data_IF_617116152995
#
_entry.id   IF_617116152995
#
_cell.length_a   1.000
_cell.length_b   1.000
_cell.length_c   1.000
_cell.angle_alpha   90.00
_cell.angle_beta   90.00
_cell.angle_gamma   90.00
#
_symmetry.space_group_name_H-M   'P 1'
#
loop_
_entity.id
_entity.type
_entity.pdbx_description
1 polymer ?
#
# COMPACT_ATOMS: atom_id res chain seq x y z
N UNK A 1 -11.28 -27.34 -28.82
CA UNK A 1 -11.63 -26.20 -27.54
C UNK A 1 -11.30 -26.80 -26.26
N UNK A 2 -10.05 -26.69 -26.02
CA UNK A 2 -9.52 -27.59 -24.26
C UNK A 2 -10.77 -26.44 -23.55
N UNK A 3 -11.92 -26.87 -22.26
CA UNK A 3 -12.11 -26.61 -21.69
C UNK A 3 -11.57 -26.01 -20.86
N UNK A 4 -11.87 -24.51 -20.78
CA UNK A 4 -11.20 -23.99 -19.48
C UNK A 4 -11.40 -24.35 -17.94
N UNK A 5 -10.61 -24.61 -16.93
CA UNK A 5 -10.41 -24.68 -16.45
C UNK A 5 -9.80 -24.51 -14.38
N UNK A 6 -10.81 -24.44 -13.67
CA UNK A 6 -9.94 -23.95 -12.80
C UNK A 6 -8.47 -24.45 -12.49
N UNK A 7 -7.29 -23.73 -12.33
CA UNK A 7 -6.28 -24.11 -12.06
C UNK A 7 -5.77 -25.16 -10.48
N UNK A 8 -6.82 -24.66 -9.66
CA UNK A 8 -6.73 -25.32 -8.24
C UNK A 8 -7.36 -26.42 -8.46
N UNK A 9 -8.71 -26.79 -8.13
CA UNK A 9 -9.69 -28.18 -8.22
C UNK A 9 -9.70 -28.13 -8.92
N UNK A 10 -9.61 -28.15 -10.66
CA UNK A 10 -9.58 -29.12 -12.29
C UNK A 10 -10.63 -29.02 -12.09
N UNK A 11 -12.09 -28.44 -11.50
CA UNK A 11 -13.33 -28.04 -11.98
C UNK A 11 -13.28 -27.11 -13.49
N UNK A 12 -14.12 -27.48 -14.00
CA UNK A 12 -14.49 -26.97 -15.24
C UNK A 12 -15.02 -25.39 -15.01
N UNK A 13 -14.49 -24.36 -15.23
CA UNK A 13 -15.28 -22.86 -15.14
C UNK A 13 -16.32 -22.71 -16.08
N UNK A 14 -17.42 -22.41 -15.71
CA UNK A 14 -18.77 -21.92 -15.98
C UNK A 14 -19.18 -20.57 -15.72
N UNK A 15 -19.93 -19.85 -16.47
CA UNK A 15 -20.67 -18.26 -16.06
C UNK A 15 -20.94 -18.28 -14.71
N UNK A 16 -21.37 -19.47 -14.32
CA UNK A 16 -21.89 -19.57 -12.80
C UNK A 16 -21.03 -19.82 -12.20
N UNK A 17 -19.96 -20.47 -12.09
CA UNK A 17 -18.76 -20.46 -10.94
C UNK A 17 -17.13 -19.76 -11.09
N UNK A 18 -17.10 -19.25 -12.44
CA UNK A 18 -16.05 -18.43 -12.52
C UNK A 18 -15.75 -17.23 -11.93
N UNK A 19 -14.47 -17.26 -11.19
CA UNK A 19 -14.50 -15.67 -10.73
C UNK A 19 -13.70 -14.50 -11.61
N UNK A 20 -13.97 -13.47 -11.23
CA UNK A 20 -13.13 -11.78 -11.52
C UNK A 20 -11.94 -12.06 -10.54
N UNK A 21 -10.79 -12.85 -11.05
CA UNK A 21 -9.39 -13.14 -10.25
C UNK A 21 -8.85 -11.07 -10.47
N UNK A 22 -8.43 -11.00 -9.15
CA UNK A 22 -7.01 -10.22 -9.35
C UNK A 22 -5.95 -10.76 -9.75
N UNK A 23 -5.35 -10.65 -11.10
CA UNK A 23 -3.75 -11.52 -10.39
C UNK A 23 -2.79 -10.49 -9.67
N UNK A 24 -3.15 -9.27 -10.03
CA UNK A 24 -2.32 -8.62 -8.92
C UNK A 24 -3.55 -7.86 -8.00
N UNK A 25 -2.66 -7.71 -6.75
CA UNK A 25 -4.43 -7.83 -5.69
C UNK A 25 -4.70 -6.11 -5.68
N UNK A 26 -5.82 -6.27 -5.60
CA UNK A 26 -6.43 -4.98 -5.96
C UNK A 26 -5.94 -4.24 -4.55
N UNK A 27 -5.55 -4.43 -3.55
CA UNK A 27 -5.23 -3.68 -2.22
C UNK A 27 -3.80 -2.46 -2.30
N UNK A 28 -2.99 -3.42 -3.44
CA UNK A 28 -1.80 -2.64 -4.45
C UNK A 28 -2.27 -1.64 -5.17
N UNK A 29 -3.58 -1.76 -5.95
CA UNK A 29 -4.11 -0.83 -7.06
C UNK A 29 -3.95 -1.83 -8.54
N UNK A 30 -4.00 -3.34 -8.00
CA UNK A 30 -3.70 -3.95 -9.06
C UNK A 30 -5.12 -4.12 -10.14
N UNK A 31 -4.98 -3.77 -11.60
CA UNK A 31 -5.46 -3.85 -12.71
C UNK A 31 -5.96 -5.08 -13.29
N UNK A 32 -4.38 -5.99 -13.45
CA UNK A 32 -4.69 -7.20 -14.32
C UNK A 32 -6.09 -8.17 -13.98
N UNK A 33 -6.51 -8.53 -14.55
CA UNK A 33 -8.05 -9.09 -14.04
C UNK A 33 -7.96 -10.57 -15.03
N UNK A 34 -9.16 -11.86 -14.61
CA UNK A 34 -9.24 -12.37 -15.64
C UNK A 34 -10.48 -13.22 -14.93
N UNK A 35 -11.29 -14.07 -15.53
CA UNK A 35 -11.98 -14.81 -15.48
C UNK A 35 -11.70 -16.22 -15.47
N UNK A 36 -10.76 -16.56 -16.45
CA UNK A 36 -9.98 -17.99 -16.87
C UNK A 36 -8.90 -18.79 -16.23
N UNK A 37 -8.91 -18.53 -14.65
CA UNK A 37 -7.80 -18.73 -14.13
C UNK A 37 -8.39 -19.76 -12.59
N UNK A 38 -9.35 -19.18 -11.80
CA UNK A 38 -10.36 -19.87 -11.06
C UNK A 38 -11.49 -19.64 -10.93
N UNK A 39 -12.37 -20.78 -9.80
CA UNK A 39 -13.64 -20.30 -9.36
C UNK A 39 -13.73 -19.81 -8.21
N UNK A 40 -14.99 -19.34 -7.89
CA UNK A 40 -15.60 -18.41 -7.20
C UNK A 40 -15.21 -19.29 -5.26
N UNK A 41 -15.22 -20.52 -5.30
CA UNK A 41 -15.25 -21.67 -4.30
C UNK A 41 -13.50 -21.11 -3.86
N UNK A 42 -12.66 -21.40 -5.12
CA UNK A 42 -11.35 -21.63 -4.74
C UNK A 42 -10.69 -20.15 -4.30
N UNK A 43 -11.13 -19.24 -5.29
CA UNK A 43 -10.61 -17.48 -4.74
C UNK A 43 -11.14 -17.10 -3.69
N UNK A 44 -12.48 -17.39 -3.33
CA UNK A 44 -13.17 -17.21 -2.03
C UNK A 44 -12.07 -17.86 -0.66
N UNK A 45 -11.34 -18.92 -0.98
CA UNK A 45 -10.66 -19.52 0.26
C UNK A 45 -9.16 -18.77 0.16
N UNK A 46 -8.80 -18.47 -0.88
CA UNK A 46 -7.49 -17.69 -1.14
C UNK A 46 -7.81 -15.91 -0.48
N UNK A 47 -8.82 -15.66 -0.85
CA UNK A 47 -9.11 -13.89 -0.43
C UNK A 47 -8.94 -13.81 1.10
N UNK A 48 -9.39 -14.93 1.66
CA UNK A 48 -10.34 -14.85 3.13
C UNK A 48 -8.79 -14.41 3.98
N UNK A 49 -7.61 -15.03 3.75
CA UNK A 49 -6.88 -15.39 4.60
C UNK A 49 -5.41 -14.92 3.95
N UNK A 50 -5.01 -15.55 2.85
CA UNK A 50 -3.89 -15.18 2.32
C UNK A 50 -3.96 -13.78 1.88
N UNK A 51 -4.94 -13.47 0.05
CA UNK A 51 -4.60 -12.16 0.30
C UNK A 51 -5.21 -11.12 1.00
N UNK A 52 -5.77 -11.54 2.47
CA UNK A 52 -6.13 -10.31 3.54
C UNK A 52 -5.02 -9.67 4.12
N UNK A 53 -4.18 -11.21 4.42
CA UNK A 53 -2.40 -10.94 5.48
C UNK A 53 -1.75 -10.10 4.50
N UNK A 54 -1.61 -10.19 3.14
CA UNK A 54 -0.78 -9.38 2.29
C UNK A 54 -1.32 -8.12 2.13
N UNK A 55 -2.63 -8.07 1.92
CA UNK A 55 -3.07 -6.35 2.11
C UNK A 55 -2.98 -5.35 2.99
N UNK A 56 -3.01 -6.55 4.51
CA UNK A 56 -2.38 -5.29 5.29
C UNK A 56 -1.29 -4.94 5.36
N UNK A 57 -0.03 -5.70 4.91
CA UNK A 57 1.29 -5.69 4.85
C UNK A 57 1.62 -4.44 3.96
N UNK A 58 0.74 -4.12 2.69
CA UNK A 58 0.84 -3.08 1.56
C UNK A 58 0.28 -2.08 2.01
N UNK A 59 -0.89 -2.25 3.00
CA UNK A 59 -1.59 -1.11 3.38
C UNK A 59 -0.92 0.62 3.95
N UNK A 60 0.20 0.29 4.39
CA UNK A 60 1.10 1.68 4.87
C UNK A 60 1.53 2.83 3.76
N UNK A 61 1.96 1.40 2.80
CA UNK A 61 2.79 2.21 1.34
C UNK A 61 1.38 2.52 0.74
N UNK A 62 0.42 1.99 0.76
CA UNK A 62 -0.36 2.05 -0.45
C UNK A 62 -1.49 3.20 -0.14
N UNK A 63 -1.67 3.19 0.90
CA UNK A 63 -2.49 4.44 1.98
C UNK A 63 -1.60 5.76 1.52
N UNK A 64 -0.19 5.60 1.89
CA UNK A 64 0.80 6.67 1.59
C UNK A 64 0.38 7.25 0.07
N UNK A 65 0.86 6.62 -0.73
CA UNK A 65 0.89 6.65 -2.39
C UNK A 65 -0.55 7.26 -3.22
N UNK A 66 -1.84 6.75 -1.85
CA UNK A 66 -2.70 7.02 -2.35
C UNK A 66 -3.16 6.18 -3.55
N UNK A 67 -3.11 5.21 -3.92
CA UNK A 67 -3.56 4.03 -4.69
C UNK A 67 -4.96 3.80 -4.79
N UNK A 68 -5.10 4.03 -5.78
CA UNK A 68 -6.80 3.36 -5.82
C UNK A 68 -7.02 2.34 -6.47
N UNK A 69 -7.62 1.78 -5.69
CA UNK A 69 -8.61 0.55 -5.68
C UNK A 69 -9.75 0.84 -6.95
N UNK A 70 -10.52 -0.93 -7.29
CA UNK A 70 -11.45 -0.65 -7.94
C UNK A 70 -12.94 -0.36 -6.93
N UNK A 71 -13.02 0.06 -5.44
CA UNK A 71 -14.08 -0.13 -4.74
C UNK A 71 -13.35 0.75 -3.51
N UNK A 72 -13.85 2.39 -3.42
CA UNK A 72 -13.47 3.08 -2.34
C UNK A 72 -11.92 3.09 -2.27
N UNK A 73 -11.41 3.67 -1.13
CA UNK A 73 -9.81 4.01 -1.20
C UNK A 73 -9.56 3.13 -0.35
N UNK A 74 -7.96 3.27 0.12
CA UNK A 74 -7.28 2.56 1.03
C UNK A 74 -7.56 2.88 2.56
N UNK A 75 -7.93 1.99 3.08
CA UNK A 75 -8.18 2.03 4.62
C UNK A 75 -7.39 2.33 5.38
N UNK A 76 -7.64 3.32 6.61
CA UNK A 76 -7.09 4.26 7.14
C UNK A 76 -5.76 3.37 7.85
N UNK A 77 -4.77 4.05 8.55
CA UNK A 77 -3.89 3.42 8.87
C UNK A 77 -3.50 4.30 10.56
N UNK A 78 -3.56 3.62 11.47
CA UNK A 78 -3.03 3.51 12.54
C UNK A 78 -1.70 4.28 12.77
N UNK A 79 -1.57 5.61 13.41
CA UNK A 79 -0.20 6.27 13.72
C UNK A 79 0.33 6.61 14.99
N UNK A 80 1.46 6.43 15.13
CA UNK A 80 1.49 6.98 16.56
C UNK A 80 2.25 8.11 16.69
N UNK A 81 2.86 9.03 17.42
CA UNK A 81 4.17 9.77 17.53
C UNK A 81 5.02 9.64 18.69
N UNK A 82 5.76 10.38 18.53
CA UNK A 82 6.69 10.52 19.57
C UNK A 82 6.51 10.75 20.87
N UNK A 83 5.76 11.46 20.86
CA UNK A 83 5.18 11.82 22.31
C UNK A 83 3.75 11.54 22.61
N UNK A 84 3.57 10.09 21.99
CA UNK A 84 1.87 9.18 22.40
C UNK A 84 0.60 9.70 21.83
N UNK A 85 0.90 10.62 20.84
CA UNK A 85 -0.31 11.22 20.53
C UNK A 85 -0.46 10.54 19.65
N UNK A 86 -2.07 9.95 19.50
CA UNK A 86 -2.43 8.43 18.24
C UNK A 86 -3.46 9.47 17.18
N UNK A 87 -2.54 9.12 15.50
CA UNK A 87 -2.99 10.38 14.41
C UNK A 87 -3.74 8.64 13.73
N UNK A 88 -4.42 9.19 12.87
CA UNK A 88 -4.82 8.22 11.35
C UNK A 88 -3.84 8.87 10.68
N UNK A 89 -3.66 7.82 9.79
CA UNK A 89 -2.85 7.99 7.80
C UNK A 89 -4.15 7.92 7.21
N UNK A 90 -4.57 9.14 6.29
CA UNK A 90 -5.60 8.38 5.22
C UNK A 90 -5.16 8.56 3.99
N UNK A 91 -5.90 8.29 3.31
CA UNK A 91 -6.04 8.15 2.00
C UNK A 91 -5.46 9.18 1.28
N UNK A 92 -4.11 8.99 0.32
CA UNK A 92 -2.43 10.34 0.23
C UNK A 92 -2.12 10.16 1.05
N UNK A 93 -1.86 9.83 2.48
CA UNK A 93 -1.14 9.85 3.37
C UNK A 93 -1.12 11.15 4.44
N UNK A 94 -2.46 11.86 4.30
CA UNK A 94 -2.59 12.70 5.28
C UNK A 94 -3.13 12.34 6.76
N UNK A 95 -1.54 12.63 7.59
CA UNK A 95 -2.11 12.62 8.90
C UNK A 95 -3.58 13.46 9.47
N UNK A 96 -4.25 12.78 10.39
CA UNK A 96 -5.41 13.71 11.15
C UNK A 96 -5.44 12.81 12.37
N UNK A 97 -5.44 13.60 13.38
CA UNK A 97 -5.65 13.02 14.70
C UNK A 97 -6.86 12.78 14.97
N UNK A 98 -6.68 10.75 15.25
CA UNK A 98 -7.20 9.87 16.02
C UNK A 98 -8.53 10.45 16.47
N UNK A 99 -7.82 10.87 17.80
CA UNK A 99 -9.03 11.44 19.08
C UNK A 99 -8.53 12.68 19.55
N UNK A 100 -8.96 13.63 19.61
CA UNK A 100 -8.61 14.45 20.77
C UNK A 100 -8.09 14.67 21.70
N UNK A 101 -7.59 15.85 21.49
CA UNK A 101 -6.52 16.08 22.86
C UNK A 101 -6.81 16.71 23.23
N UNK A 102 -6.38 16.79 24.77
CA UNK A 102 -7.20 17.88 25.96
C UNK A 102 -5.85 17.63 26.93
N UNK A 103 -5.53 19.04 26.52
CA UNK A 103 -4.57 19.76 27.65
C UNK A 103 -5.23 20.66 28.63
N UNK A 104 -5.40 20.31 29.79
CA UNK A 104 -5.87 21.11 31.03
C UNK A 104 -5.16 21.33 32.08
N UNK A 105 -4.88 22.41 32.21
CA UNK A 105 -3.89 23.56 33.39
C UNK A 105 -5.07 23.52 34.61
N UNK A 106 -5.13 22.75 35.81
CA UNK A 106 -6.02 22.22 36.72
C UNK A 106 -5.13 24.08 37.91
N UNK A 107 -4.25 24.52 37.84
CA UNK A 107 -4.09 25.69 38.65
C UNK A 107 -4.44 26.69 38.16
N UNK A 108 -4.99 27.13 36.90
CA UNK A 108 -5.39 28.04 36.47
C UNK A 108 -7.01 27.90 35.57
N UNK A 109 -7.11 26.72 35.38
CA UNK A 109 -8.43 26.44 34.36
C UNK A 109 -8.39 26.56 33.69
N UNK A 110 -7.30 27.00 32.69
CA UNK A 110 -6.99 26.71 30.89
C UNK A 110 -7.24 25.54 30.34
N UNK A 111 -8.07 25.54 29.49
CA UNK A 111 -8.17 24.14 28.91
C UNK A 111 -7.63 24.67 27.22
N UNK A 112 -6.75 23.58 26.53
CA UNK A 112 -6.57 23.73 25.12
C UNK A 112 -6.90 22.39 24.73
N UNK A 113 -7.96 22.52 23.10
CA UNK A 113 -8.55 21.20 22.81
C UNK A 113 -8.15 21.12 21.60
N UNK A 114 -7.35 20.64 20.99
CA UNK A 114 -7.20 20.02 19.57
C UNK A 114 -8.08 18.60 19.21
N UNK A 115 -8.81 18.93 18.10
CA UNK A 115 -9.41 17.72 17.36
C UNK A 115 -9.69 18.02 15.96
N UNK A 116 -9.87 17.08 15.38
CA UNK A 116 -10.19 16.99 13.65
C UNK A 116 -11.45 17.58 13.69
N UNK A 117 -12.60 17.83 14.48
CA UNK A 117 -13.94 18.31 14.02
C UNK A 117 -14.41 18.77 15.41
N UNK A 118 -15.57 19.31 14.87
CA UNK A 118 -16.69 19.73 16.00
C UNK A 118 -17.12 18.56 16.99
N UNK A 119 -17.42 17.20 16.18
CA UNK A 119 -17.87 16.19 16.97
C UNK A 119 -17.10 15.40 17.87
N UNK A 120 -15.82 15.34 17.41
CA UNK A 120 -14.79 15.25 18.22
C UNK A 120 -14.53 16.03 19.38
N UNK A 121 -14.58 16.89 19.43
CA UNK A 121 -13.96 18.10 19.97
C UNK A 121 -15.55 17.92 20.98
N UNK A 122 -16.62 17.69 20.98
CA UNK A 122 -17.45 17.68 21.63
C UNK A 122 -17.96 16.40 22.43
N UNK A 123 -17.26 15.35 21.97
CA UNK A 123 -17.22 13.66 22.41
C UNK A 123 -16.44 13.95 23.60
N UNK A 124 -14.84 14.32 23.21
CA UNK A 124 -14.04 14.73 24.42
C UNK A 124 -14.34 15.45 25.27
N UNK A 125 -15.20 16.94 25.59
CA UNK A 125 -15.48 17.47 26.38
C UNK A 125 -16.56 17.13 27.29
N UNK A 126 -17.05 16.03 26.65
CA UNK A 126 -18.25 15.49 27.34
C UNK A 126 -17.65 14.49 28.29
N UNK A 127 -17.07 13.61 27.31
CA UNK A 127 -15.45 12.72 28.35
C UNK A 127 -15.25 13.25 29.79
N UNK A 128 -14.52 14.56 28.95
CA UNK A 128 -13.99 15.19 30.23
C UNK A 128 -14.57 15.67 31.36
N UNK A 129 -15.89 16.70 31.15
CA UNK A 129 -16.87 16.73 31.71
C UNK A 129 -17.56 15.79 33.25
N UNK A 130 -17.61 14.53 32.62
CA UNK A 130 -17.53 12.71 33.37
C UNK A 130 -16.78 12.92 34.12
N UNK A 131 -15.59 12.86 33.65
CA UNK A 131 -14.36 12.55 34.39
C UNK A 131 -13.67 13.51 35.40
N UNK A 132 -14.08 14.68 35.28
CA UNK A 132 -13.85 15.77 36.02
C UNK A 132 -15.47 16.61 36.57
N UNK A 133 -16.24 15.99 37.13
CA UNK A 133 -17.21 16.66 37.99
C UNK A 133 -17.06 17.78 38.71
N UNK A 134 -16.23 18.14 39.52
CA UNK A 134 -15.71 19.50 39.95
C UNK A 134 -15.60 20.60 39.22
N UNK A 135 -15.28 20.53 37.67
CA UNK A 135 -15.24 21.61 36.66
C UNK A 135 -16.76 21.74 36.17
N UNK A 136 -17.19 22.92 36.72
CA UNK A 136 -18.63 23.28 35.60
C UNK A 136 -18.73 24.36 34.78
N UNK A 137 -18.48 23.90 32.98
CA UNK A 137 -18.66 24.77 32.06
C UNK A 137 -19.61 24.15 30.96
N UNK A 138 -19.93 25.18 30.15
CA UNK A 138 -21.46 24.14 29.26
C UNK A 138 -20.35 24.31 28.26
N UNK A 139 -20.50 22.93 27.69
CA UNK A 139 -19.97 21.91 26.33
C UNK A 139 -19.87 22.94 25.00
N UNK A 140 -21.44 23.17 24.89
CA UNK A 140 -21.84 24.28 23.63
C UNK A 140 -21.62 25.37 23.32
N UNK A 141 -21.38 25.95 25.03
CA UNK A 141 -20.86 27.40 24.82
C UNK A 141 -19.33 27.36 24.41
N UNK A 142 -18.27 26.36 25.01
CA UNK A 142 -16.87 26.20 24.74
C UNK A 142 -16.83 25.75 23.44
N UNK A 143 -17.57 25.09 22.46
CA UNK A 143 -17.60 24.80 21.11
C UNK A 143 -17.71 26.25 19.96
N UNK A 144 -18.64 27.08 20.90
CA UNK A 144 -18.09 28.14 19.76
C UNK A 144 -17.49 29.58 19.75
N UNK A 145 -16.51 28.83 20.48
CA UNK A 145 -14.84 29.07 20.61
C UNK A 145 -13.99 28.62 19.66
N UNK A 146 -14.63 27.55 18.97
CA UNK A 146 -13.81 26.73 17.87
C UNK A 146 -13.15 27.61 17.03
N UNK A 147 -11.95 27.40 16.36
CA UNK A 147 -11.48 27.95 15.61
C UNK A 147 -10.77 26.53 14.51
N UNK A 148 -10.93 26.88 12.93
CA UNK A 148 -10.80 25.87 12.00
C UNK A 148 -9.66 26.42 11.66
N UNK A 149 -8.17 25.73 12.02
CA UNK A 149 -6.77 26.03 11.52
C UNK A 149 -5.90 24.67 11.02
N UNK A 150 -5.64 25.38 10.30
CA UNK A 150 -4.60 24.20 9.55
C UNK A 150 -3.24 24.13 10.03
N UNK A 151 -2.66 22.86 10.40
CA UNK A 151 -1.35 22.69 10.85
C UNK A 151 -0.83 21.70 10.38
N UNK A 152 0.17 21.91 10.16
CA UNK A 152 1.15 20.67 10.15
C UNK A 152 1.52 20.05 11.40
N UNK A 153 1.90 18.59 11.11
CA UNK A 153 2.06 18.01 12.06
C UNK A 153 3.74 17.72 12.44
N UNK A 154 4.20 18.42 13.65
CA UNK A 154 5.64 18.81 13.55
C UNK A 154 6.77 17.60 14.52
N UNK A 155 5.85 16.69 15.01
CA UNK A 155 6.08 15.01 15.90
C UNK A 155 6.40 14.69 14.45
N UNK A 156 7.66 13.49 14.90
CA UNK A 156 7.64 11.80 13.85
C UNK A 156 6.48 10.53 14.34
N UNK A 157 5.93 10.82 13.08
CA UNK A 157 5.02 10.37 13.48
C UNK A 157 5.48 8.28 12.66
N UNK A 158 5.04 7.43 13.70
CA UNK A 158 5.78 5.99 13.50
C UNK A 158 4.38 5.25 12.76
N UNK A 159 5.04 4.26 11.46
CA UNK A 159 4.65 3.46 10.95
C UNK A 159 5.35 2.07 10.94
N UNK A 160 4.55 1.10 11.37
CA UNK A 160 5.35 -0.09 11.47
C UNK A 160 4.66 -0.66 9.76
N UNK A 161 5.87 -1.28 9.21
CA UNK A 161 5.50 -1.99 8.01
C UNK A 161 6.01 -3.70 8.10
N UNK A 162 5.87 -4.40 7.85
CA UNK A 162 5.76 -5.89 8.16
C UNK A 162 5.93 -6.20 6.69
N UNK A 163 7.00 -7.32 6.28
CA UNK A 163 6.86 -7.97 4.96
C UNK A 163 7.01 -9.32 5.23
N UNK A 164 6.18 -10.37 4.49
CA UNK A 164 6.42 -11.97 4.62
C UNK A 164 5.91 -12.51 5.41
N UNK A 165 5.97 -13.38 6.00
CA UNK A 165 5.32 -14.60 6.31
C UNK A 165 4.30 -15.60 5.86
N UNK A 166 4.09 -17.26 5.93
CA UNK A 166 3.44 -17.61 5.32
C UNK A 166 2.20 -17.49 5.06
N UNK A 167 1.19 -16.93 5.27
CA UNK A 167 0.18 -16.57 4.33
C UNK A 167 0.07 -15.34 3.57
N UNK A 168 1.05 -14.51 3.45
CA UNK A 168 1.18 -13.24 3.01
C UNK A 168 1.88 -14.05 1.64
N UNK A 169 2.73 -14.85 1.80
CA UNK A 169 3.65 -15.79 0.68
C UNK A 169 2.69 -16.46 0.33
N UNK A 170 1.79 -16.93 0.40
CA UNK A 170 0.72 -17.74 -0.15
C UNK A 170 0.22 -17.23 -1.43
N UNK A 171 -0.39 -15.63 -1.06
CA UNK A 171 -0.90 -14.33 -1.59
C UNK A 171 -0.14 -14.30 -2.52
N UNK A 172 1.50 -13.97 -2.07
CA UNK A 172 2.06 -13.40 -3.61
C UNK A 172 2.59 -15.03 -4.03
N UNK A 173 2.58 -16.09 -4.12
CA UNK A 173 2.83 -17.55 -4.98
C UNK A 173 1.45 -17.82 -5.90
N UNK A 174 0.22 -17.25 -5.25
CA UNK A 174 -1.24 -16.71 -6.02
C UNK A 174 -1.04 -16.05 -7.11
N UNK A 175 -0.52 -14.99 -6.61
CA UNK A 175 -0.18 -13.66 -8.10
C UNK A 175 0.97 -14.79 -9.84
N UNK A 176 1.92 -15.10 -8.90
CA UNK A 176 2.61 -15.95 -9.85
C UNK A 176 2.05 -17.03 -10.35
N UNK A 177 1.12 -17.65 -9.87
CA UNK A 177 0.75 -18.50 -10.34
C UNK A 177 -0.48 -18.52 -11.80
N UNK A 178 -1.33 -17.46 -11.02
CA UNK A 178 -2.28 -16.95 -11.97
C UNK A 178 -1.76 -16.42 -13.26
N UNK A 179 -0.55 -15.74 -12.86
CA UNK A 179 0.08 -14.93 -14.17
C UNK A 179 0.72 -16.47 -15.18
N UNK A 180 1.21 -16.81 -14.54
CA UNK A 180 1.45 -18.30 -15.10
C UNK A 180 0.23 -18.91 -16.14
N UNK A 181 -0.71 -19.19 -15.43
CA UNK A 181 -1.75 -19.94 -16.27
C UNK A 181 -2.65 -18.91 -17.03
N UNK A 182 -2.78 -17.54 -16.54
CA UNK A 182 -2.87 -16.47 -17.65
C UNK A 182 -2.32 -16.60 -18.67
N UNK A 183 -1.09 -16.56 -18.88
CA UNK A 183 0.12 -16.85 -20.27
C UNK A 183 -0.77 -18.34 -20.64
N UNK A 184 -1.00 -18.97 -20.42
CA UNK A 184 -1.52 -20.00 -21.20
C UNK A 184 -0.71 -21.29 -20.96
N UNK A 185 0.37 -21.04 -19.80
CA UNK A 185 1.20 -22.33 -19.62
C UNK A 185 0.58 -23.45 -18.67
N UNK A 186 1.06 -24.39 -18.94
CA UNK A 186 0.79 -26.16 -17.91
C UNK A 186 0.54 -25.78 -16.90
N UNK A 187 -0.69 -25.87 -16.33
CA UNK A 187 -1.08 -26.59 -14.93
C UNK A 187 0.20 -27.65 -14.27
N UNK A 188 0.55 -28.80 -15.37
CA UNK A 188 1.48 -29.61 -14.81
C UNK A 188 2.67 -29.34 -14.01
N UNK A 189 3.22 -28.05 -14.19
CA UNK A 189 4.37 -27.86 -14.16
C UNK A 189 4.52 -26.63 -12.59
N UNK A 190 3.06 -26.15 -12.08
CA UNK A 190 2.63 -25.78 -11.28
C UNK A 190 1.95 -26.50 -9.59
N UNK A 191 1.37 -27.65 -10.14
CA UNK A 191 0.01 -28.23 -9.22
C UNK A 191 0.96 -29.03 -7.72
N UNK A 192 2.27 -29.01 -7.78
CA UNK A 192 2.99 -29.90 -6.78
C UNK A 192 2.88 -28.35 -5.82
N UNK A 193 2.65 -27.26 -5.93
CA UNK A 193 2.45 -25.91 -5.42
C UNK A 193 1.22 -26.12 -4.91
N UNK A 194 -0.01 -26.52 -4.92
CA UNK A 194 -1.13 -26.32 -4.72
C UNK A 194 -1.51 -26.53 -3.48
N UNK A 195 -0.23 -27.93 -2.73
CA UNK A 195 -0.95 -27.98 -1.07
C UNK A 195 -0.40 -26.45 -0.66
N UNK A 196 0.98 -26.35 -0.80
CA UNK A 196 1.40 -25.05 -0.34
C UNK A 196 0.65 -23.99 -0.11
N UNK A 197 -0.12 -23.41 -1.50
CA UNK A 197 -0.96 -22.74 -1.81
C UNK A 197 -2.06 -22.55 -0.87
N UNK A 198 -2.69 -23.91 -0.44
CA UNK A 198 -3.78 -24.05 0.14
C UNK A 198 -3.50 -24.44 1.81
N UNK A 199 -2.40 -24.30 2.02
CA UNK A 199 -2.00 -24.01 3.72
C UNK A 199 -1.85 -25.51 3.88
N UNK A 200 -1.79 -26.46 3.32
CA UNK A 200 -1.77 -28.27 4.15
C UNK A 200 -0.30 -28.29 4.04
N UNK A 201 0.92 -27.72 3.23
CA UNK A 201 2.41 -27.97 3.67
C UNK A 201 3.19 -26.87 3.96
N UNK A 202 4.37 -27.05 4.23
CA UNK A 202 5.36 -25.33 4.00
C UNK A 202 6.05 -25.75 3.18
N UNK A 203 6.97 -24.75 2.52
CA UNK A 203 7.96 -24.68 1.43
C UNK A 203 8.50 -23.50 1.53
N UNK A 204 10.04 -24.04 1.26
CA UNK A 204 11.26 -22.63 1.00
C UNK A 204 11.42 -22.50 -0.12
N UNK A 205 10.06 -21.73 -1.13
CA UNK A 205 10.42 -21.57 -2.44
C UNK A 205 10.26 -20.24 -2.42
N UNK A 206 9.94 -19.00 -1.71
CA UNK A 206 10.04 -17.74 -1.96
C UNK A 206 10.39 -17.11 -0.94
N UNK A 207 11.50 -15.95 -1.56
CA UNK A 207 12.58 -15.03 -0.88
C UNK A 207 12.26 -13.62 -0.95
N UNK A 208 11.99 -12.96 0.37
CA UNK A 208 12.05 -11.73 -0.06
C UNK A 208 13.47 -11.03 -0.88
N UNK A 209 13.15 -10.20 -2.05
CA UNK A 209 14.54 -10.38 -2.81
C UNK A 209 15.30 -9.01 -2.98
N UNK A 210 16.28 -8.50 -2.38
CA UNK A 210 16.87 -6.98 -2.43
C UNK A 210 18.28 -7.63 -3.42
N UNK A 211 18.11 -7.28 -4.04
CA UNK A 211 19.81 -8.01 -4.87
C UNK A 211 20.61 -6.48 -4.82
N UNK A 212 21.72 -6.65 -4.46
CA UNK A 212 22.35 -5.71 -5.13
C UNK A 212 22.50 -4.95 -6.45
N UNK A 213 22.19 -5.45 -7.98
CA UNK A 213 21.34 -5.09 -8.92
C UNK A 213 20.17 -5.51 -8.93
N UNK A 214 19.49 -4.96 -9.14
CA UNK A 214 17.60 -5.03 -9.12
C UNK A 214 17.37 -5.95 -10.50
N UNK A 215 16.64 -6.33 -10.59
CA UNK A 215 16.79 -6.95 -11.87
C UNK A 215 15.62 -6.23 -13.11
N UNK A 216 15.54 -4.44 -12.71
CA UNK A 216 14.86 -3.93 -14.04
C UNK A 216 15.54 -2.74 -13.49
N UNK A 217 15.34 -1.73 -14.32
CA UNK A 217 15.72 -0.25 -13.91
C UNK A 217 14.62 0.55 -13.45
N UNK A 218 15.30 0.96 -12.44
CA UNK A 218 14.30 1.84 -11.62
C UNK A 218 14.25 3.67 -12.21
N UNK A 219 13.21 4.19 -12.41
CA UNK A 219 12.90 5.11 -13.62
C UNK A 219 12.32 6.23 -12.49
N UNK A 220 12.89 7.33 -11.81
CA UNK A 220 12.32 8.23 -10.95
C UNK A 220 10.82 8.54 -11.28
N UNK A 221 10.20 8.64 -10.30
CA UNK A 221 8.57 9.00 -10.33
C UNK A 221 7.80 7.56 -10.51
N UNK A 222 8.02 6.82 -10.71
CA UNK A 222 7.36 5.33 -11.30
C UNK A 222 7.35 4.56 -10.02
N UNK A 223 6.42 3.82 -9.91
CA UNK A 223 5.72 3.06 -8.35
C UNK A 223 5.32 1.89 -8.88
N UNK A 224 5.57 0.52 -9.02
CA UNK A 224 5.93 -0.71 -10.27
C UNK A 224 5.29 -1.53 -9.12
N UNK A 225 3.89 -2.03 -9.49
CA UNK A 225 3.44 -3.66 -9.66
C UNK A 225 3.78 -4.20 -10.17
N UNK A 226 4.34 -5.28 -10.54
CA UNK A 226 5.45 -5.95 -11.48
C UNK A 226 5.13 -7.39 -11.84
N UNK A 227 4.99 -8.57 -12.14
CA UNK A 227 4.52 -9.67 -12.41
C UNK A 227 5.76 -10.24 -13.63
N UNK A 228 7.05 -10.69 -13.20
CA UNK A 228 7.68 -11.55 -13.97
C UNK A 228 7.31 -12.98 -14.04
N UNK A 229 7.77 -13.92 -14.94
CA UNK A 229 8.19 -14.84 -14.90
C UNK A 229 8.72 -15.60 -16.23
N UNK A 230 9.71 -16.30 -16.00
CA UNK A 230 10.91 -16.85 -16.99
C UNK A 230 10.54 -18.34 -16.67
N UNK A 231 10.86 -19.23 -18.03
CA UNK A 231 11.19 -21.14 -17.42
C UNK A 231 12.05 -21.12 -18.62
N UNK A 232 12.85 -21.72 -18.00
CA UNK A 232 14.67 -22.50 -18.69
C UNK A 232 14.58 -24.23 -18.65
N UNK A 233 14.35 -24.38 -19.86
CA UNK A 233 14.11 -25.64 -20.22
C UNK A 233 15.95 -26.36 -19.90
N UNK A 234 16.95 -25.99 -20.19
CA UNK A 234 17.71 -26.20 -20.50
C UNK A 234 18.53 -26.43 -18.33
N UNK A 235 17.88 -25.61 -17.60
CA UNK A 235 18.15 -25.95 -16.36
C UNK A 235 16.81 -26.22 -15.62
N UNK A 236 16.05 -26.76 -16.25
CA UNK A 236 14.62 -27.24 -15.77
C UNK A 236 14.07 -26.83 -14.78
N UNK A 237 14.10 -24.92 -15.09
CA UNK A 237 13.58 -24.37 -14.29
C UNK A 237 12.07 -23.26 -14.41
N UNK A 238 11.54 -22.96 -13.63
CA UNK A 238 10.61 -21.85 -13.70
C UNK A 238 10.84 -20.89 -12.39
N UNK A 239 11.19 -19.65 -12.61
CA UNK A 239 11.06 -18.47 -11.57
C UNK A 239 10.25 -17.81 -11.51
N UNK A 240 9.64 -16.80 -10.38
CA UNK A 240 8.51 -15.75 -10.94
C UNK A 240 9.10 -14.91 -10.19
N UNK A 241 8.96 -13.55 -10.29
CA UNK A 241 9.94 -12.37 -9.82
C UNK A 241 8.48 -11.22 -9.55
N UNK A 242 7.75 -10.70 -8.19
CA UNK A 242 7.22 -10.12 -8.20
C UNK A 242 7.32 -8.76 -7.02
N UNK A 243 6.72 -7.86 -7.82
CA UNK A 243 7.56 -6.35 -6.89
C UNK A 243 5.84 -5.70 -6.50
N UNK A 244 5.49 -5.84 -5.20
CA UNK A 244 4.44 -4.59 -4.80
C UNK A 244 5.23 -2.91 -4.44
N UNK A 245 4.40 -2.37 -4.90
CA UNK A 245 4.48 -0.77 -4.53
C UNK A 245 6.11 0.03 -4.69
N UNK A 246 6.61 -1.07 -5.56
CA UNK A 246 8.12 -0.43 -6.30
C UNK A 246 8.79 -1.09 -4.62
N UNK A 247 8.84 -1.66 -3.44
CA UNK A 247 9.15 -1.89 -3.20
C UNK A 247 9.19 -3.27 -2.04
N UNK A 248 8.13 -4.00 -2.49
CA UNK A 248 7.66 -5.07 -1.77
C UNK A 248 8.14 -6.11 -2.61
N UNK A 249 9.35 -6.76 -3.33
CA UNK A 249 10.23 -7.80 -3.98
C UNK A 249 10.25 -8.97 -3.55
N UNK A 250 9.13 -10.26 -4.27
CA UNK A 250 9.99 -11.81 -3.78
C UNK A 250 10.47 -12.84 -5.01
N UNK A 251 11.14 -13.33 -5.03
CA UNK A 251 11.31 -14.18 -6.10
C UNK A 251 11.16 -15.10 -5.81
N UNK A 252 10.26 -16.40 -6.45
CA UNK A 252 9.61 -17.48 -6.49
C UNK A 252 10.06 -18.66 -7.07
N UNK A 253 10.36 -19.86 -6.32
CA UNK A 253 10.86 -20.78 -7.39
C UNK A 253 9.38 -21.90 -7.97
N UNK A 254 8.99 -21.58 -8.90
CA UNK A 254 7.69 -22.09 -9.40
C UNK A 254 7.52 -23.89 -10.04
N UNK A 255 8.99 -24.14 -10.31
CA UNK A 255 8.85 -25.46 -10.57
C UNK A 255 11.11 -25.98 -10.73
N UNK A 256 11.52 -26.72 -10.27
CA UNK A 256 12.77 -27.35 -10.61
C UNK A 256 12.68 -28.37 -11.17
N UNK A 257 11.72 -28.66 -12.17
CA UNK A 257 11.70 -29.80 -13.21
C UNK A 257 10.57 -29.67 -14.45
N UNK A 258 11.37 -28.27 -14.75
CA UNK A 258 10.33 -28.05 -15.83
C UNK A 258 11.19 -28.72 -17.01
N UNK A 259 9.85 -29.24 -18.44
CA UNK A 259 10.40 -29.69 -19.52
C UNK A 259 9.80 -29.05 -21.00
N UNK A 260 9.18 -28.00 -20.58
CA UNK A 260 8.65 -27.00 -21.26
C UNK A 260 9.61 -26.05 -22.26
N UNK A 261 9.15 -25.75 -23.14
CA UNK A 261 9.83 -24.14 -24.07
C UNK A 261 10.78 -23.29 -23.27
N UNK A 262 11.50 -22.39 -23.50
CA UNK A 262 11.72 -21.20 -22.66
C UNK A 262 10.96 -20.15 -23.09
N UNK A 263 10.63 -19.70 -22.20
CA UNK A 263 9.61 -18.10 -22.40
C UNK A 263 10.30 -17.69 -20.94
N UNK A 264 9.60 -16.01 -21.83
CA UNK A 264 9.71 -14.84 -20.97
C UNK A 264 8.23 -14.24 -20.65
N UNK A 265 7.92 -13.90 -20.02
CA UNK A 265 6.38 -13.28 -19.30
C UNK A 265 6.99 -12.32 -18.40
N UNK A 266 6.41 -10.79 -18.73
CA UNK A 266 6.62 -9.85 -18.06
C UNK A 266 5.12 -9.19 -17.75
N UNK A 267 4.56 -8.48 -16.96
CA UNK A 267 3.45 -7.29 -16.30
C UNK A 267 4.11 -6.34 -15.84
N UNK A 268 3.95 -5.32 -16.26
CA UNK A 268 3.67 -3.84 -14.88
C UNK A 268 2.93 -2.99 -15.15
N UNK A 269 2.67 -2.58 -14.05
CA UNK A 269 1.43 -1.96 -14.03
C UNK A 269 2.23 -0.73 -13.36
N UNK A 270 2.27 1.06 -13.60
CA UNK A 270 2.99 1.93 -12.61
C UNK A 270 1.72 2.56 -11.69
N UNK A 271 1.75 2.58 -10.94
CA UNK A 271 0.90 2.72 -10.16
C UNK A 271 0.13 4.21 -9.90
N UNK A 272 1.54 5.03 -10.05
CA UNK A 272 1.61 6.46 -9.80
C UNK A 272 0.34 6.95 -10.99
N UNK A 273 0.96 6.66 -12.38
CA UNK A 273 0.77 7.17 -13.77
C UNK A 273 -1.00 6.47 -14.12
N UNK A 274 -1.10 4.76 -13.05
CA UNK A 274 -2.13 3.96 -13.08
C UNK A 274 -1.86 3.48 -14.79
N UNK A 275 -1.13 3.46 -15.48
CA UNK A 275 -0.97 3.19 -16.85
C UNK A 275 0.16 1.41 -16.76
N UNK A 276 -0.44 0.89 -17.34
CA UNK A 276 0.33 -0.38 -17.68
C UNK A 276 1.63 0.00 -18.81
N UNK A 277 2.71 -0.82 -18.21
CA UNK A 277 4.39 0.00 -18.60
C UNK A 277 4.52 -1.25 -19.50
N UNK A 278 5.64 -1.10 -20.61
CA UNK A 278 6.67 -2.09 -21.01
C UNK A 278 7.39 -2.11 -19.92
N UNK A 279 8.27 -3.00 -19.47
CA UNK A 279 9.57 -3.36 -18.63
C UNK A 279 10.39 -4.49 -19.14
N UNK A 280 11.53 -4.18 -19.47
CA UNK A 280 12.29 -5.29 -19.39
C UNK A 280 12.90 -5.72 -18.14
N UNK A 281 13.21 -7.07 -17.50
CA UNK A 281 13.04 -7.26 -16.48
C UNK A 281 14.27 -8.41 -16.53
N UNK A 282 15.10 -8.58 -16.23
CA UNK A 282 16.61 -9.63 -16.77
C UNK A 282 16.74 -9.95 -15.04
N UNK A 283 15.76 -11.31 -14.64
CA UNK A 283 16.11 -12.00 -13.12
C UNK A 283 17.22 -12.58 -13.03
N UNK A 284 17.38 -13.74 -14.37
CA UNK A 284 18.66 -14.57 -14.28
C UNK A 284 19.01 -15.02 -13.37
N UNK A 285 17.93 -15.81 -12.49
CA UNK A 285 18.44 -17.00 -11.51
C UNK A 285 18.32 -18.10 -11.67
N UNK A 286 19.20 -18.22 -10.62
CA UNK A 286 19.35 -20.44 -10.93
C UNK A 286 19.06 -20.72 -9.24
N UNK A 287 19.08 -22.13 -9.65
CA UNK A 287 18.56 -22.85 -8.39
C UNK A 287 19.58 -22.38 -7.15
N UNK A 288 21.01 -22.23 -7.88
CA UNK A 288 22.27 -22.28 -6.82
C UNK A 288 21.95 -20.83 -6.43
N UNK A 289 21.62 -19.70 -6.83
CA UNK A 289 21.96 -18.33 -6.52
C UNK A 289 20.44 -18.46 -5.95
N UNK A 290 19.27 -19.00 -6.07
CA UNK A 290 18.17 -19.23 -5.10
C UNK A 290 18.39 -19.58 -3.79
N UNK A 291 18.95 -20.75 -3.43
CA UNK A 291 19.80 -21.67 -2.57
C UNK A 291 20.54 -20.71 -1.43
N UNK A 292 21.32 -19.96 -2.36
CA UNK A 292 22.51 -19.01 -1.30
C UNK A 292 21.90 -18.06 -0.96
N UNK A 293 21.10 -17.42 -1.47
CA UNK A 293 20.24 -15.65 -1.05
C UNK A 293 20.06 -16.17 0.31
N UNK A 294 20.42 -15.26 1.01
CA UNK A 294 19.81 -15.47 2.59
C UNK A 294 19.48 -13.91 3.02
N UNK A 295 18.42 -13.60 3.08
CA UNK A 295 17.73 -12.08 3.06
C UNK A 295 18.74 -12.67 4.87
N UNK A 296 18.98 -10.45 4.68
CA UNK A 296 19.49 -10.28 6.40
C UNK A 296 21.26 -10.48 5.78
N UNK A 297 21.59 -10.82 4.62
CA UNK A 297 23.21 -10.36 4.54
C UNK A 297 23.73 -9.09 4.13
N UNK A 298 24.80 -8.70 4.27
CA UNK A 298 25.36 -7.74 4.69
C UNK A 298 24.47 -6.22 3.55
N UNK A 299 24.01 -6.65 2.47
CA UNK A 299 23.61 -5.42 1.89
C UNK A 299 21.95 -5.53 1.54
N UNK A 300 21.04 -6.75 2.38
CA UNK A 300 19.83 -6.48 2.45
C UNK A 300 19.28 -5.52 3.08
N UNK A 301 19.68 -5.03 3.78
CA UNK A 301 18.70 -3.92 4.39
C UNK A 301 19.23 -2.37 3.64
N UNK A 302 20.39 -2.25 3.52
CA UNK A 302 20.67 -1.05 2.24
C UNK A 302 20.04 -1.11 1.09
N UNK A 303 19.66 -2.25 0.29
CA UNK A 303 18.75 -2.00 -0.97
C UNK A 303 17.39 -2.17 -0.25
N UNK A 304 16.80 -3.18 0.84
CA UNK A 304 15.64 -2.48 1.01
C UNK A 304 15.02 -1.25 1.57
N UNK A 305 16.50 -0.13 1.95
CA UNK A 305 16.24 0.85 2.31
C UNK A 305 16.17 1.87 1.18
N UNK A 306 16.99 1.69 0.28
CA UNK A 306 16.82 2.12 -1.62
C UNK A 306 15.63 1.76 -2.02
N UNK A 307 15.27 0.89 -1.89
CA UNK A 307 13.90 0.24 -2.63
C UNK A 307 12.66 1.49 -1.78
N UNK A 308 12.72 0.91 -0.74
CA UNK A 308 11.59 1.87 -0.05
C UNK A 308 11.97 3.92 0.11
N UNK A 309 12.61 4.06 -0.54
CA UNK A 309 13.27 5.69 -0.60
C UNK A 309 13.33 5.70 -1.88
N UNK A 310 12.94 5.12 -2.52
CA UNK A 310 12.80 5.65 -4.23
C UNK A 310 10.97 5.70 -4.06
N UNK A 311 10.30 4.37 -3.50
CA UNK A 311 8.69 4.55 -3.62
C UNK A 311 8.30 5.75 -2.95
N UNK A 312 9.00 6.20 -1.78
CA UNK A 312 8.67 7.18 -0.65
C UNK A 312 8.75 8.36 -1.02
N UNK A 313 9.88 8.67 -2.02
CA UNK A 313 10.00 9.73 -2.68
C UNK A 313 9.22 10.20 -4.08
N UNK A 314 8.89 8.90 -4.80
CA UNK A 314 7.86 9.39 -5.62
C UNK A 314 6.48 9.55 -4.67
N UNK A 315 6.23 9.30 -3.93
CA UNK A 315 4.87 9.69 -2.90
C UNK A 315 4.88 11.43 -2.38
N UNK A 316 5.90 11.42 -1.85
CA UNK A 316 6.42 13.24 -1.26
C UNK A 316 6.14 14.04 -2.32
N UNK A 317 6.89 13.93 -3.43
CA UNK A 317 6.38 14.57 -4.69
C UNK A 317 4.99 15.06 -5.18
N UNK A 318 4.44 13.70 -5.65
CA UNK A 318 2.99 13.81 -5.45
C UNK A 318 2.11 14.49 -4.51
N UNK A 319 2.46 14.40 -3.07
CA UNK A 319 1.63 14.54 -2.28
C UNK A 319 2.35 16.55 -2.16
N UNK A 320 3.64 16.95 -2.72
CA UNK A 320 4.02 18.39 -2.68
C UNK A 320 2.76 18.95 -3.47
N UNK A 321 2.67 18.36 -4.82
CA UNK A 321 1.90 18.76 -5.88
C UNK A 321 0.34 18.83 -5.29
N UNK A 322 0.01 18.01 -4.98
CA UNK A 322 -1.30 17.98 -4.24
C UNK A 322 -1.86 18.76 -3.10
N UNK A 323 -0.45 18.98 -1.85
CA UNK A 323 -0.56 19.84 -1.45
C UNK A 323 -0.90 21.36 -1.71
N UNK A 324 -0.13 21.88 -2.38
CA UNK A 324 -0.48 23.42 -3.29
C UNK A 324 -1.67 23.58 -3.60
N UNK A 325 -1.99 22.87 -4.46
CA UNK A 325 -3.88 22.78 -4.90
C UNK A 325 -4.14 22.77 -3.60
N UNK A 326 -3.90 22.28 -2.43
CA UNK A 326 -4.90 22.14 -1.05
C UNK A 326 -4.96 23.16 -0.45
N UNK A 327 -3.65 23.85 -0.37
CA UNK A 327 -3.12 25.31 -0.07
C UNK A 327 -4.20 26.48 -0.70
N UNK A 328 -4.35 26.25 -1.75
CA UNK A 328 -4.75 27.38 -2.93
C UNK A 328 -6.60 27.34 -2.49
N UNK A 329 -7.01 25.77 -2.82
CA UNK A 329 -8.72 26.21 -2.31
C UNK A 329 -8.85 26.19 -0.84
N UNK A 330 -8.23 25.70 -0.12
CA UNK A 330 -8.39 25.99 1.64
C UNK A 330 -8.31 28.08 1.60
N UNK A 331 -7.21 28.35 1.00
CA UNK A 331 -7.04 29.67 1.27
C UNK A 331 -8.51 30.89 0.38
N UNK A 332 -9.02 30.45 -0.40
CA UNK A 332 -9.78 30.98 -1.32
C UNK A 332 -11.59 30.15 -1.03
N UNK A 333 -11.47 29.07 0.49
CA UNK A 333 -12.69 28.34 0.26
C UNK A 333 -13.89 28.72 0.92
N UNK A 334 -13.64 30.32 1.34
CA UNK A 334 -14.93 31.01 1.94
C UNK A 334 -15.36 32.50 0.92
N UNK A 335 -14.76 32.30 -0.71
CA UNK A 335 -15.50 32.67 -1.28
C UNK A 335 -16.14 32.80 -2.50
N UNK A 336 -17.12 33.24 -2.87
CA UNK A 336 -18.08 33.03 -3.72
C UNK A 336 -17.42 32.53 -4.96
N UNK A 337 -18.46 31.74 -5.43
CA UNK A 337 -17.77 31.51 -6.97
C UNK A 337 -17.72 32.83 -7.83
N UNK A 338 -17.10 33.45 -8.87
CA UNK A 338 -16.86 34.32 -9.56
C UNK A 338 -16.55 35.63 -8.73
N UNK A 339 -16.39 35.71 -7.22
CA UNK A 339 -16.11 36.64 -6.48
C UNK A 339 -14.74 37.30 -6.79
N UNK A 340 -14.14 38.60 -7.07
CA UNK A 340 -12.97 39.17 -6.57
C UNK A 340 -11.91 38.62 -6.05
N UNK A 341 -10.82 38.51 -5.70
CA UNK A 341 -9.83 38.25 -4.51
C UNK A 341 -9.53 38.86 -4.21
N UNK A 342 -9.57 39.18 -2.99
CA UNK A 342 -9.62 40.31 -2.43
C UNK A 342 -8.80 40.13 -1.28
N UNK A 343 -7.78 41.68 -0.31
CA UNK A 343 -6.56 41.64 -0.10
C UNK A 343 -6.50 40.75 0.91
N UNK A 344 -7.75 40.27 2.14
CA UNK A 344 -7.59 39.43 2.80
C UNK A 344 -7.63 37.73 2.60
N UNK A 345 -8.29 37.28 1.56
CA UNK A 345 -8.23 36.40 0.44
C UNK A 345 -6.54 35.97 0.38
N UNK A 346 -5.40 37.18 -0.09
CA UNK A 346 -4.26 36.89 -0.66
C UNK A 346 -3.43 36.80 0.46
N UNK A 347 -4.18 37.48 1.60
CA UNK A 347 -3.46 37.38 2.93
C UNK A 347 -3.20 36.02 3.23
N UNK A 348 -4.24 35.16 3.07
CA UNK A 348 -4.50 33.92 3.96
C UNK A 348 -3.61 32.76 3.50
N UNK A 349 -3.70 33.36 1.50
CA UNK A 349 -3.05 32.34 0.72
C UNK A 349 -1.40 32.46 1.04
N UNK A 350 -0.75 34.19 1.14
CA UNK A 350 0.55 34.20 1.17
C UNK A 350 0.95 33.24 3.03
N UNK A 351 0.05 33.14 4.19
CA UNK A 351 0.42 33.01 5.15
C UNK A 351 0.21 31.16 5.10
N UNK A 352 -0.68 30.77 4.54
CA UNK A 352 -0.82 29.33 3.90
C UNK A 352 0.80 28.68 3.60
N UNK A 353 0.87 29.22 2.43
CA UNK A 353 2.09 29.37 1.78
C UNK A 353 3.44 29.22 2.33
N UNK A 354 3.71 30.33 3.21
CA UNK A 354 4.35 30.67 4.64
C UNK A 354 4.75 29.15 5.43
N UNK A 355 3.63 29.00 5.57
CA UNK A 355 3.89 27.85 6.84
C UNK A 355 4.08 26.42 6.11
N UNK A 356 3.24 26.05 4.76
CA UNK A 356 3.76 25.23 3.76
C UNK A 356 5.42 25.11 3.88
N UNK A 357 6.01 26.49 3.36
CA UNK A 357 7.46 26.25 2.84
C UNK A 357 8.22 26.04 3.91
N UNK A 358 7.55 26.63 5.02
CA UNK A 358 8.49 26.13 6.63
C UNK A 358 8.75 25.13 7.02
N UNK A 359 7.38 24.20 6.74
CA UNK A 359 7.31 22.42 6.85
C UNK A 359 8.11 21.90 6.06
N UNK A 360 8.44 22.13 4.70
CA UNK A 360 8.88 21.34 4.02
C UNK A 360 10.30 21.40 3.90
N UNK A 361 11.06 22.56 4.52
CA UNK A 361 12.62 23.05 4.68
C UNK A 361 12.81 22.59 6.05
N UNK A 362 11.87 22.27 6.79
CA UNK A 362 12.62 20.89 8.24
C UNK A 362 12.68 19.74 7.75
N UNK A 363 11.79 18.76 7.16
CA UNK A 363 11.73 18.00 6.76
C UNK A 363 12.83 17.64 5.67
N UNK A 364 13.47 18.43 4.85
CA UNK A 364 15.01 18.37 3.84
C UNK A 364 16.29 18.34 4.97
#
# INVERSE_FOLDING_TARGET
MTENRCFICGNPLTDENKSKEHILLNAAGGKLKSYDVMCNTCNGKLGAKPDEALAVQLRPIANFLGVKRDNGTTPNVPLQSTDGKKYEMRDGGKPVLAEANINFNPSTGDMLIQAQNLGQARAALWKFKKEHPEYNFDVEEVLKHFTNERRYVDEKLQINVNWGGDDAFRSILKTALDFFILKGHDRRHIVHLLDYLLGNERKDIIKIYYPDQPPYEYVEGEVLNLIHVEGNKAASTIFAYVVYLGCFPAVILLSDHYDGEDFTETYAHDVMSHQVIDKEVCLGMTIERFNDYQPHQSNFYKNAIAAYGFTIRAGIEKHGDDEQKDIVDYSFHDLPEGAEIDEKAIKKLKENITKYAMHYLQIK
#
